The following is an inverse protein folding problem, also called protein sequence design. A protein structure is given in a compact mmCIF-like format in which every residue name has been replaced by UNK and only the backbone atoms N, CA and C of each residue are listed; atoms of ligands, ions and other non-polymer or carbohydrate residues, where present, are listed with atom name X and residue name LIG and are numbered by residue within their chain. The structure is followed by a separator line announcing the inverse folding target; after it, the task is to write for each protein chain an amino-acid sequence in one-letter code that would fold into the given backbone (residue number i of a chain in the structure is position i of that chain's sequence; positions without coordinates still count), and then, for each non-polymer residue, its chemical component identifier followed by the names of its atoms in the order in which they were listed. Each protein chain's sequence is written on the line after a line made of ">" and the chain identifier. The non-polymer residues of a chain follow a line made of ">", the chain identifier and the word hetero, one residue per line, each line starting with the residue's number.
data_IF_577520598796
#
_entry.id   IF_577520598796
#
_cell.length_a   1.000
_cell.length_b   1.000
_cell.length_c   1.000
_cell.angle_alpha   90.00
_cell.angle_beta   90.00
_cell.angle_gamma   90.00
#
_symmetry.space_group_name_H-M   'P 1'
#
loop_
_entity.id
_entity.type
_entity.pdbx_description
1 polymer ?
#
# COMPACT_ATOMS: atom_id res chain seq x y z
N UNK A 1 19.46 25.53 -7.38
CA UNK A 1 18.07 24.81 -7.51
C UNK A 1 17.54 23.91 -6.56
N UNK A 2 17.19 23.72 -5.52
CA UNK A 2 16.75 22.68 -4.98
C UNK A 2 15.95 21.40 -5.70
N UNK A 3 16.55 20.15 -5.33
CA UNK A 3 16.28 19.07 -6.22
C UNK A 3 14.52 19.08 -6.37
N UNK A 4 14.12 19.01 -7.32
CA UNK A 4 12.75 18.44 -7.48
C UNK A 4 12.56 17.71 -6.77
N UNK A 5 11.17 17.63 -5.96
CA UNK A 5 10.87 16.19 -4.73
C UNK A 5 10.56 15.28 -5.87
N UNK A 6 11.51 14.15 -5.65
CA UNK A 6 12.05 12.65 -6.27
C UNK A 6 11.53 11.89 -5.47
N UNK A 7 10.07 11.33 -5.28
CA UNK A 7 10.11 9.82 -4.80
C UNK A 7 10.67 8.89 -5.42
N UNK A 8 11.28 7.81 -5.18
CA UNK A 8 12.03 6.64 -5.54
C UNK A 8 11.71 5.01 -5.59
N UNK A 9 11.49 4.74 -6.12
CA UNK A 9 11.62 2.86 -5.48
C UNK A 9 12.75 2.33 -5.11
N UNK A 10 13.09 2.46 -3.97
CA UNK A 10 14.26 1.46 -3.16
C UNK A 10 14.60 0.31 -3.90
N UNK A 11 15.99 -0.26 -4.68
CA UNK A 11 16.34 -1.56 -5.28
C UNK A 11 16.28 -2.94 -4.71
N UNK A 12 15.65 -3.74 -4.86
CA UNK A 12 14.84 -5.04 -4.32
C UNK A 12 13.13 -4.86 -4.40
N UNK A 13 12.85 -6.06 -4.13
CA UNK A 13 11.23 -6.16 -4.48
C UNK A 13 10.98 -6.18 -3.26
N UNK A 14 10.22 -4.88 -2.98
CA UNK A 14 8.89 -4.84 -1.74
C UNK A 14 9.57 -4.11 -0.68
N UNK A 15 11.21 -3.46 -1.13
CA UNK A 15 11.85 -3.18 0.00
C UNK A 15 11.24 -1.11 0.08
N UNK A 16 10.69 -0.65 -0.15
CA UNK A 16 9.91 0.76 -0.12
C UNK A 16 9.95 1.30 -1.29
N UNK A 17 9.89 2.98 -0.63
CA UNK A 17 9.63 3.96 -1.29
C UNK A 17 10.08 5.08 -1.05
N UNK A 18 11.37 5.25 -1.17
CA UNK A 18 12.11 6.72 -0.62
C UNK A 18 11.37 7.85 -1.75
N UNK A 19 10.93 9.31 -0.15
CA UNK A 19 10.53 10.47 -0.99
C UNK A 19 11.74 11.21 -0.24
N UNK A 20 12.48 12.23 -1.11
CA UNK A 20 13.03 13.09 -0.86
C UNK A 20 12.39 14.29 0.15
N UNK A 21 11.78 14.37 0.84
CA UNK A 21 11.22 15.41 1.87
C UNK A 21 11.13 14.99 3.42
N UNK A 22 10.57 15.58 4.05
CA UNK A 22 10.46 15.77 5.59
C UNK A 22 9.12 15.02 5.89
N UNK A 23 8.90 14.20 6.91
CA UNK A 23 7.67 13.47 7.42
C UNK A 23 6.48 14.10 6.77
N UNK A 24 6.38 15.33 7.59
CA UNK A 24 5.14 16.25 7.23
C UNK A 24 4.87 16.55 6.18
N UNK A 25 5.23 16.52 5.15
CA UNK A 25 5.30 16.62 4.07
C UNK A 25 4.54 15.62 3.05
N UNK A 26 5.86 14.54 3.62
CA UNK A 26 5.20 13.01 2.57
C UNK A 26 4.39 12.76 3.37
N UNK A 27 4.06 12.51 4.48
CA UNK A 27 2.59 11.95 4.96
C UNK A 27 1.32 12.66 4.54
N UNK A 28 1.39 14.23 4.41
CA UNK A 28 0.60 15.00 3.56
C UNK A 28 -0.08 14.21 1.86
N UNK A 29 0.68 14.06 1.55
CA UNK A 29 1.22 13.50 -0.11
C UNK A 29 0.98 11.85 -0.53
N UNK A 30 1.30 11.37 0.47
CA UNK A 30 1.05 10.04 0.54
C UNK A 30 -0.60 9.79 1.00
N UNK A 31 -1.10 10.91 1.79
CA UNK A 31 -2.79 10.31 2.40
C UNK A 31 -3.45 10.92 0.81
N UNK A 32 -3.12 11.80 -0.15
CA UNK A 32 -3.35 12.11 -1.41
C UNK A 32 -3.13 11.59 -2.52
N UNK A 33 -1.95 10.33 -2.22
CA UNK A 33 -2.11 9.25 -3.24
C UNK A 33 -2.68 8.38 -3.26
N UNK A 34 -3.30 8.16 -1.78
CA UNK A 34 -3.83 6.92 -1.26
C UNK A 34 -5.16 6.89 -1.53
N UNK A 35 -5.87 8.59 -1.74
CA UNK A 35 -7.16 9.13 -1.56
C UNK A 35 -7.36 8.77 -3.68
N UNK A 36 -6.39 9.07 -4.38
CA UNK A 36 -6.68 8.99 -5.79
C UNK A 36 -6.73 7.26 -6.40
N UNK A 37 -5.36 6.55 -5.79
CA UNK A 37 -4.81 5.27 -6.61
C UNK A 37 -5.54 4.37 -5.99
N UNK A 38 -6.58 4.42 -5.95
CA UNK A 38 -8.30 2.99 -5.48
C UNK A 38 -7.82 1.75 -4.57
N UNK A 39 -7.67 3.23 -3.43
CA UNK A 39 -7.07 2.93 -1.85
C UNK A 39 -8.91 3.31 -1.00
N UNK A 40 -8.89 2.28 -0.44
CA UNK A 40 -9.65 2.55 0.49
C UNK A 40 -8.77 2.90 2.14
N UNK A 41 -9.00 4.21 2.51
CA UNK A 41 -8.54 4.88 3.85
C UNK A 41 -9.05 4.18 5.32
N UNK A 42 -8.88 3.13 5.60
CA UNK A 42 -9.83 2.69 6.55
C UNK A 42 -9.57 3.44 8.26
N UNK A 43 -8.04 4.12 8.17
CA UNK A 43 -7.49 4.82 9.61
C UNK A 43 -6.72 5.04 8.89
N UNK A 44 -6.01 6.55 9.80
CA UNK A 44 -4.62 7.40 10.25
C UNK A 44 -4.31 7.47 11.12
N UNK A 45 -2.94 6.88 12.03
CA UNK A 45 -2.22 7.14 12.40
C UNK A 45 -1.14 7.74 12.61
N UNK A 46 -1.47 9.14 12.54
CA UNK A 46 0.07 9.99 12.08
C UNK A 46 0.88 9.89 13.21
N UNK A 47 0.96 9.72 14.60
CA UNK A 47 1.89 9.54 15.80
C UNK A 47 2.79 8.08 15.49
N UNK A 48 1.66 7.23 15.12
CA UNK A 48 2.54 6.09 14.90
C UNK A 48 3.47 5.94 12.87
N UNK A 49 2.86 6.93 12.51
CA UNK A 49 3.12 6.92 10.97
C UNK A 49 2.39 6.00 10.08
N UNK A 50 1.35 5.89 10.47
CA UNK A 50 0.52 4.15 9.59
C UNK A 50 -0.93 4.82 8.94
N UNK A 51 -1.13 4.49 7.72
CA UNK A 51 -2.09 3.93 6.98
C UNK A 51 -2.75 2.77 6.84
N UNK A 52 -3.84 3.13 7.54
CA UNK A 52 -4.60 1.34 7.36
C UNK A 52 -5.71 1.68 5.96
N UNK A 53 -5.28 0.69 5.03
CA UNK A 53 -5.61 0.96 3.50
C UNK A 53 -6.28 -0.35 3.67
N UNK A 54 -7.18 -0.71 2.62
CA UNK A 54 -8.16 -1.71 1.87
C UNK A 54 -7.60 -1.25 0.53
N UNK A 55 -6.78 -2.33 -0.40
CA UNK A 55 -6.36 -2.16 -1.50
C UNK A 55 -6.87 -3.37 -2.40
N UNK A 56 -7.70 -3.46 -3.99
CA UNK A 56 -8.27 -4.68 -4.61
C UNK A 56 -6.91 -4.31 -5.28
N UNK A 57 -5.98 -5.49 -5.40
CA UNK A 57 -4.96 -5.79 -6.71
C UNK A 57 -5.93 -6.49 -8.07
N UNK A 58 -6.08 -5.96 -8.61
CA UNK A 58 -6.80 -5.95 -10.08
C UNK A 58 -6.48 -7.01 -10.95
N UNK A 59 -5.10 -7.43 -11.04
CA UNK A 59 -3.89 -8.10 -11.24
C UNK A 59 -4.22 -9.44 -10.84
N UNK A 60 -4.93 -9.91 -9.59
CA UNK A 60 -5.25 -10.66 -8.85
C UNK A 60 -6.29 -11.44 -8.90
N UNK A 61 -7.28 -10.66 -8.81
CA UNK A 61 -8.96 -10.24 -9.03
C UNK A 61 -9.50 -11.07 -10.03
N UNK A 62 -8.66 -10.84 -11.43
CA UNK A 62 -8.75 -11.04 -12.79
C UNK A 62 -8.43 -12.72 -13.04
N UNK A 63 -7.45 -12.95 -11.94
CA UNK A 63 -6.72 -14.24 -11.96
C UNK A 63 -7.26 -14.78 -10.73
N UNK A 64 -8.57 -14.59 -9.92
CA UNK A 64 -9.50 -15.13 -9.11
C UNK A 64 -10.62 -15.54 -9.60
N UNK A 65 -11.11 -14.91 -11.06
CA UNK A 65 -12.37 -15.81 -11.78
C UNK A 65 -11.88 -16.97 -12.41
N UNK A 66 -12.46 -18.06 -11.45
CA UNK A 66 -13.48 -18.59 -12.26
C UNK A 66 -14.61 -18.84 -11.28
N UNK A 67 -15.26 -17.85 -11.03
CA UNK A 67 -16.34 -17.57 -10.08
C UNK A 67 -17.50 -16.75 -9.82
N UNK A 68 -18.07 -16.28 -10.71
CA UNK A 68 -19.06 -15.52 -10.65
C UNK A 68 -20.44 -16.65 -10.39
N UNK A 69 -19.42 -18.27 -10.90
CA UNK A 69 -20.57 -19.10 -10.70
C UNK A 69 -20.21 -19.74 -9.09
N UNK A 70 -19.33 -19.80 -8.38
CA UNK A 70 -18.63 -20.50 -6.76
C UNK A 70 -19.85 -20.36 -5.87
N UNK A 71 -21.32 -19.80 -6.18
CA UNK A 71 -22.46 -18.78 -4.92
C UNK A 71 -22.86 -20.13 -3.82
N UNK A 72 -22.39 -21.25 -4.29
CA UNK A 72 -23.29 -22.69 -3.72
C UNK A 72 -22.36 -23.21 -2.44
N UNK A 73 -21.05 -23.07 -2.24
CA UNK A 73 -20.06 -24.23 -1.74
C UNK A 73 -19.48 -24.34 -1.06
N UNK A 74 -19.45 -24.62 0.44
CA UNK A 74 -18.47 -25.08 1.56
C UNK A 74 -18.11 -24.36 2.33
N UNK A 75 -18.84 -24.56 3.49
CA UNK A 75 -18.40 -24.10 5.11
C UNK A 75 -17.06 -24.17 5.43
N UNK A 76 -15.87 -23.47 5.45
CA UNK A 76 -14.16 -24.37 6.39
C UNK A 76 -13.43 -22.78 5.94
N UNK A 77 -13.35 -22.94 7.58
CA UNK A 77 -12.06 -22.07 8.18
C UNK A 77 -11.36 -22.26 7.06
N UNK A 78 -10.92 -20.80 5.80
CA UNK A 78 -9.25 -20.29 5.68
C UNK A 78 -9.67 -18.82 5.67
N UNK A 79 -8.88 -18.37 6.08
CA UNK A 79 -8.61 -16.65 6.19
C UNK A 79 -9.26 -15.52 5.35
N UNK A 80 -9.72 -14.74 6.12
CA UNK A 80 -10.91 -13.90 5.71
C UNK A 80 -10.27 -12.98 4.84
N UNK A 81 -9.70 -13.56 3.90
CA UNK A 81 -8.84 -12.56 2.86
C UNK A 81 -8.70 -13.26 1.72
N UNK A 82 -9.79 -13.91 1.55
CA UNK A 82 -10.31 -15.11 0.15
C UNK A 82 -12.06 -14.69 -0.04
N UNK A 83 -12.60 -13.72 0.82
CA UNK A 83 -13.93 -14.03 0.60
C UNK A 83 -14.33 -12.13 -0.21
N UNK A 84 -14.12 -12.06 -1.18
CA UNK A 84 -14.69 -10.68 -1.95
C UNK A 84 -14.27 -9.41 -1.64
N UNK A 85 -12.78 -8.95 -1.95
CA UNK A 85 -12.85 -7.87 -2.64
C UNK A 85 -11.78 -7.09 -2.39
N UNK A 86 -11.18 -7.35 -1.28
CA UNK A 86 -10.33 -5.94 -0.99
C UNK A 86 -9.48 -6.27 0.58
N UNK A 87 -8.21 -6.21 0.04
CA UNK A 87 -7.32 -6.91 1.22
C UNK A 87 -6.58 -5.50 2.12
N UNK A 88 -5.93 -5.87 3.30
CA UNK A 88 -6.16 -4.85 4.13
C UNK A 88 -4.41 -4.66 4.52
N UNK A 89 -3.85 -3.24 4.00
CA UNK A 89 -2.54 -3.34 4.53
C UNK A 89 -2.60 -2.19 5.11
N UNK A 90 -1.31 -2.02 5.60
CA UNK A 90 -0.89 -0.81 6.36
C UNK A 90 0.22 -0.23 5.93
N UNK A 91 0.20 0.99 5.36
CA UNK A 91 1.39 1.84 4.74
C UNK A 91 2.11 2.37 6.30
N UNK A 92 3.59 2.35 6.39
CA UNK A 92 4.60 3.03 6.70
C UNK A 92 5.28 4.12 6.51
N UNK A 93 4.82 5.19 7.07
CA UNK A 93 5.83 6.48 6.74
C UNK A 93 6.60 6.47 7.51
N UNK A 94 7.94 6.53 7.58
CA UNK A 94 9.21 6.78 8.20
C UNK A 94 9.90 8.09 8.09
N UNK A 95 10.35 9.00 9.13
CA UNK A 95 11.77 9.62 8.29
C UNK A 95 12.63 9.53 8.73
N UNK A 96 13.67 9.48 7.92
CA UNK A 96 14.82 8.99 7.60
C UNK A 96 15.85 10.44 7.37
N UNK A 97 16.45 10.57 8.23
CA UNK A 97 17.22 11.84 8.20
C UNK A 97 16.50 12.82 7.52
N UNK A 98 16.78 13.42 6.33
CA UNK A 98 16.40 14.52 5.08
C UNK A 98 15.74 14.07 4.17
N UNK A 99 14.61 12.24 4.36
CA UNK A 99 13.92 11.81 3.49
C UNK A 99 13.23 10.74 4.38
N UNK A 100 11.98 10.49 3.49
CA UNK A 100 11.01 9.80 4.46
C UNK A 100 10.92 8.56 3.49
N UNK A 101 11.04 7.47 4.28
CA UNK A 101 10.61 5.73 3.67
C UNK A 101 9.25 5.61 3.89
N UNK A 102 8.64 5.37 2.70
CA UNK A 102 7.64 4.85 3.01
C UNK A 102 7.40 2.82 2.69
N UNK A 103 6.79 2.17 3.36
CA UNK A 103 6.71 0.75 3.16
C UNK A 103 5.33 0.28 3.49
N UNK A 104 5.38 -0.99 3.09
CA UNK A 104 4.36 -1.71 2.84
C UNK A 104 4.03 -3.01 3.84
N UNK A 105 3.14 -3.08 4.84
CA UNK A 105 2.66 -3.99 5.84
C UNK A 105 1.61 -4.66 6.06
N UNK A 106 1.67 -5.78 5.97
CA UNK A 106 0.46 -6.81 5.92
C UNK A 106 -0.49 -6.12 7.52
N UNK A 107 -1.36 -6.99 7.31
CA UNK A 107 -2.59 -6.58 7.81
C UNK A 107 -2.31 -7.12 9.54
N UNK A 108 -1.15 -7.61 9.63
CA UNK A 108 -0.65 -7.88 11.29
C UNK A 108 0.41 -7.00 11.49
N UNK A 109 0.75 -5.94 10.64
CA UNK A 109 1.98 -5.11 10.41
C UNK A 109 3.63 -6.17 10.21
N UNK A 110 3.31 -7.02 10.00
CA UNK A 110 4.69 -7.95 8.91
C UNK A 110 4.97 -7.45 7.63
N UNK A 111 6.38 -7.10 7.63
CA UNK A 111 6.60 -6.60 6.37
C UNK A 111 6.06 -7.44 5.25
N UNK A 112 5.36 -6.03 4.43
CA UNK A 112 4.89 -7.26 3.33
C UNK A 112 6.04 -6.57 1.66
N UNK A 113 6.49 -7.93 1.07
CA UNK A 113 7.05 -8.05 0.15
C UNK A 113 7.03 -8.50 -1.11
N UNK A 114 5.93 -8.96 -1.40
CA UNK A 114 5.02 -10.18 -2.42
C UNK A 114 4.47 -9.00 -3.64
N UNK A 115 3.90 -9.25 -4.71
CA UNK A 115 3.76 -8.47 -5.57
C UNK A 115 2.58 -7.62 -5.15
N UNK A 116 1.79 -7.68 -4.32
CA UNK A 116 0.90 -6.58 -4.05
C UNK A 116 1.66 -5.14 -3.36
N UNK A 117 2.63 -5.72 -2.70
CA UNK A 117 3.83 -4.44 -2.03
C UNK A 117 3.98 -3.66 -3.27
N UNK A 118 4.96 -3.99 -4.19
CA UNK A 118 5.37 -3.86 -5.47
C UNK A 118 4.67 -3.03 -6.04
N UNK A 119 3.10 -2.99 -6.28
CA UNK A 119 2.26 -2.32 -7.17
C UNK A 119 1.87 -1.40 -6.47
N UNK A 120 1.65 -1.60 -5.04
CA UNK A 120 1.00 -0.58 -4.10
C UNK A 120 2.08 1.00 -3.57
N UNK A 121 3.40 0.49 -4.06
CA UNK A 121 4.70 1.29 -3.81
C UNK A 121 4.92 2.06 -5.30
N UNK A 122 4.45 1.08 -6.19
CA UNK A 122 4.53 1.57 -7.73
C UNK A 122 3.50 2.64 -8.36
N UNK A 123 2.12 2.65 -7.35
CA UNK A 123 1.01 3.26 -7.51
C UNK A 123 1.33 4.45 -6.80
N UNK A 124 1.86 4.55 -5.76
CA UNK A 124 2.48 5.49 -4.97
C UNK A 124 3.22 6.39 -5.60
N UNK A 125 4.40 5.48 -5.91
CA UNK A 125 5.61 6.50 -6.74
C UNK A 125 4.89 7.08 -7.88
N UNK A 126 3.76 6.96 -8.22
CA UNK A 126 3.59 7.43 -9.55
C UNK A 126 2.57 8.93 -8.95
N UNK A 127 2.23 9.03 -8.02
CA UNK A 127 1.14 9.94 -7.63
C UNK A 127 2.15 10.99 -6.65
N UNK A 128 3.30 10.67 -6.32
CA UNK A 128 4.43 11.43 -5.79
C UNK A 128 5.25 11.97 -6.46
N UNK A 129 5.11 11.71 -7.82
CA UNK A 129 5.98 12.27 -9.02
C UNK A 129 6.11 13.94 -8.40
#
# INVERSE_FOLDING_TARGET
>A
MPPAARARLLAGAGTGLQVDEGFDRAWRRVGLALDRSGFTVEDRDRAQGLYYVRYIDQAQAAKDEPGFFSKLFGGGKKDAAAQGGLARYRIAVKSQADSTLVTVLNNQGGSETGDAAQRILELLATDLK
#
